data_IF_831841255063
#
_entry.id   IF_831841255063
#
_cell.length_a   1.000
_cell.length_b   1.000
_cell.length_c   1.000
_cell.angle_alpha   90.00
_cell.angle_beta   90.00
_cell.angle_gamma   90.00
#
_symmetry.space_group_name_H-M   'P 1'
#
loop_
_entity.id
_entity.type
_entity.pdbx_description
1 polymer ?
#
# COMPACT_ATOMS: atom_id res chain seq x y z
N UNK A 1 4.66 -17.26 17.22
CA UNK A 1 3.92 -16.77 16.10
C UNK A 1 3.46 -15.26 15.47
N UNK A 2 4.42 -14.79 14.51
CA UNK A 2 4.63 -13.52 14.20
C UNK A 2 3.16 -13.20 13.73
N UNK A 3 2.78 -11.64 14.48
CA UNK A 3 1.49 -10.86 13.54
C UNK A 3 1.55 -10.08 12.85
N UNK A 4 1.25 -10.08 12.04
CA UNK A 4 1.20 -8.47 10.63
C UNK A 4 -0.03 -7.59 10.90
N UNK A 5 0.41 -6.52 11.10
CA UNK A 5 -0.93 -5.11 11.27
C UNK A 5 0.28 -4.22 10.10
N UNK A 6 -1.04 -4.22 8.90
CA UNK A 6 -0.58 -2.83 8.10
C UNK A 6 -1.51 -1.80 8.49
N UNK A 7 -1.11 -0.86 8.66
CA UNK A 7 -2.21 0.46 8.59
C UNK A 7 -1.50 1.35 7.04
N UNK A 8 -2.37 1.68 6.68
CA UNK A 8 -2.76 2.40 5.71
C UNK A 8 -3.29 4.08 6.16
N UNK A 9 -2.62 5.59 5.45
CA UNK A 9 -3.21 6.58 5.81
C UNK A 9 -3.52 7.05 4.05
N UNK A 10 -4.64 7.47 4.14
CA UNK A 10 -5.39 7.96 3.10
C UNK A 10 -5.01 9.67 3.02
N UNK A 11 -4.55 10.20 1.88
CA UNK A 11 -4.32 11.61 1.49
C UNK A 11 -2.84 11.98 2.41
N UNK A 12 -2.08 10.91 2.95
CA UNK A 12 -1.10 11.39 3.74
C UNK A 12 0.02 11.62 2.94
N UNK A 13 0.95 12.90 4.05
CA UNK A 13 1.70 13.75 3.32
C UNK A 13 3.03 13.72 4.11
N UNK A 14 4.43 12.81 3.51
CA UNK A 14 5.70 12.51 3.78
C UNK A 14 5.90 13.81 5.10
N UNK A 15 5.88 15.25 4.67
CA UNK A 15 6.13 16.33 5.05
C UNK A 15 5.63 16.90 6.17
N UNK A 16 4.41 16.20 6.63
CA UNK A 16 3.31 16.03 7.84
C UNK A 16 3.72 15.55 8.46
N UNK A 17 4.67 14.59 8.86
CA UNK A 17 4.88 12.89 9.77
C UNK A 17 5.33 13.38 11.05
N UNK A 18 6.21 14.53 11.52
CA UNK A 18 7.07 15.03 12.29
C UNK A 18 5.92 16.06 13.35
N UNK A 19 4.94 16.29 12.79
CA UNK A 19 3.44 16.87 13.33
C UNK A 19 2.54 16.27 14.30
N UNK A 20 2.63 14.67 14.03
CA UNK A 20 2.31 13.92 14.90
C UNK A 20 3.12 13.27 15.63
N UNK A 21 3.00 13.60 17.09
CA UNK A 21 4.26 12.36 18.03
C UNK A 21 4.04 10.86 18.09
N UNK A 22 2.75 10.57 17.97
CA UNK A 22 2.86 9.15 18.11
C UNK A 22 3.38 8.54 16.58
N UNK A 23 3.32 9.43 15.08
CA UNK A 23 4.10 8.53 13.61
C UNK A 23 5.44 8.94 13.73
N UNK A 24 5.65 10.15 14.80
CA UNK A 24 7.23 10.50 14.98
C UNK A 24 7.93 9.58 15.31
N UNK A 25 7.41 9.34 16.94
CA UNK A 25 7.86 7.86 17.57
C UNK A 25 7.78 6.63 16.69
N UNK A 26 7.00 6.36 15.95
CA UNK A 26 7.07 4.98 15.16
C UNK A 26 8.34 5.33 14.03
N UNK A 27 8.32 6.61 13.46
CA UNK A 27 9.26 6.74 12.61
C UNK A 27 10.91 6.40 13.46
N UNK A 28 11.37 6.89 14.31
CA UNK A 28 12.22 6.55 15.18
C UNK A 28 12.75 5.84 16.06
N UNK A 29 11.64 4.59 16.01
CA UNK A 29 12.01 3.40 16.51
C UNK A 29 11.55 2.00 14.93
N UNK A 30 11.88 3.10 14.05
CA UNK A 30 11.34 1.94 13.01
C UNK A 30 12.25 1.87 11.44
N UNK A 31 12.52 1.28 10.72
CA UNK A 31 13.11 1.36 9.28
C UNK A 31 12.66 2.49 8.56
N UNK A 32 12.95 3.51 8.68
CA UNK A 32 12.01 4.68 7.76
C UNK A 32 12.99 4.82 6.22
N UNK A 33 11.98 5.03 5.44
CA UNK A 33 12.01 5.10 4.02
C UNK A 33 11.97 6.56 3.32
N UNK A 34 12.60 7.24 3.75
CA UNK A 34 12.48 9.13 3.23
C UNK A 34 12.05 9.20 2.15
N UNK A 35 12.79 8.71 1.22
CA UNK A 35 12.56 8.42 -0.38
C UNK A 35 11.15 7.58 -1.21
N UNK A 36 10.28 7.26 -0.37
CA UNK A 36 9.76 6.54 -0.45
C UNK A 36 8.36 6.81 -1.90
N UNK A 37 8.13 6.85 -3.14
CA UNK A 37 7.70 7.19 -3.78
C UNK A 37 6.31 6.37 -4.54
N UNK A 38 4.97 6.75 -3.69
CA UNK A 38 3.58 6.68 -4.77
C UNK A 38 3.83 5.75 -6.43
N UNK A 39 3.25 5.02 -6.83
CA UNK A 39 3.46 4.76 -8.33
C UNK A 39 2.26 5.14 -9.13
N UNK A 40 1.13 5.63 -8.11
CA UNK A 40 0.26 6.38 -8.24
C UNK A 40 -0.49 7.52 -7.59
N UNK A 41 -0.71 8.45 -7.87
CA UNK A 41 -0.95 9.84 -6.57
C UNK A 41 -2.26 9.87 -6.56
N UNK A 42 -2.96 8.83 -6.72
CA UNK A 42 -4.60 8.47 -6.15
C UNK A 42 -4.62 7.07 -5.41
N UNK A 43 -6.27 7.19 -4.86
CA UNK A 43 -5.98 5.95 -3.78
C UNK A 43 -6.15 4.89 -4.32
N UNK A 44 -7.11 4.21 -5.28
CA UNK A 44 -7.26 3.08 -5.32
C UNK A 44 -6.30 2.91 -6.53
N UNK A 45 -5.74 3.12 -7.38
CA UNK A 45 -4.25 2.74 -8.03
C UNK A 45 -3.36 2.38 -7.17
N UNK A 46 -3.17 3.30 -5.81
CA UNK A 46 -2.18 2.93 -5.51
C UNK A 46 -2.49 1.66 -4.10
N UNK A 47 -3.33 1.63 -3.91
CA UNK A 47 -3.67 0.54 -2.65
C UNK A 47 -3.78 -1.11 -3.81
N UNK A 48 -4.05 -0.84 -4.86
CA UNK A 48 -3.98 -1.97 -5.85
C UNK A 48 -2.33 -2.00 -6.09
N UNK A 49 -1.77 -1.38 -6.22
CA UNK A 49 -0.41 -1.48 -6.51
C UNK A 49 0.41 -2.35 -5.18
N UNK A 50 0.29 -1.62 -4.31
CA UNK A 50 0.65 -2.11 -2.86
C UNK A 50 -0.09 -3.85 -2.46
N UNK A 51 -0.87 -4.17 -2.94
CA UNK A 51 -2.04 -4.99 -2.73
C UNK A 51 -1.38 -6.31 -3.35
N UNK A 52 -1.16 -5.89 -5.13
CA UNK A 52 -0.71 -6.95 -5.92
C UNK A 52 0.89 -6.95 -5.99
N UNK A 53 1.35 -5.77 -5.99
CA UNK A 53 2.95 -5.71 -6.02
C UNK A 53 3.28 -5.30 -7.36
N UNK A 54 2.22 -4.72 -8.23
CA UNK A 54 2.03 -4.88 -9.35
C UNK A 54 1.71 -3.21 -10.14
N UNK A 55 2.17 -2.82 -11.09
CA UNK A 55 1.95 -1.19 -11.97
C UNK A 55 0.62 -1.25 -12.01
N UNK A 56 0.53 -0.06 -11.86
CA UNK A 56 -1.21 -0.24 -12.14
C UNK A 56 -2.38 -0.52 -13.43
N UNK A 57 -1.01 0.07 -14.80
CA UNK A 57 -0.88 -0.53 -15.93
C UNK A 57 -1.06 -2.22 -15.83
N UNK A 58 -0.10 -2.89 -15.26
CA UNK A 58 -0.22 -4.32 -15.48
C UNK A 58 -1.56 -4.58 -14.41
N UNK A 59 -2.41 -4.35 -13.41
CA UNK A 59 -3.19 -4.93 -12.64
C UNK A 59 -4.37 -4.50 -12.52
N UNK A 60 -4.65 -3.22 -13.93
CA UNK A 60 -5.81 -3.22 -14.49
C UNK A 60 -6.40 -2.07 -13.93
N UNK A 61 -6.36 -1.37 -12.91
CA UNK A 61 -6.76 -0.27 -11.88
C UNK A 61 -5.73 0.84 -12.38
N UNK A 62 -5.94 1.32 -13.52
CA UNK A 62 -5.20 2.48 -13.71
C UNK A 62 -5.52 3.86 -14.41
N UNK A 63 -6.55 4.21 -13.88
CA UNK A 63 -7.84 5.24 -13.42
C UNK A 63 -8.77 5.15 -12.97
N UNK A 64 -9.73 6.24 -12.49
CA UNK A 64 -11.20 6.35 -12.42
C UNK A 64 -11.69 5.31 -13.00
N UNK A 65 -12.14 5.48 -13.82
CA UNK A 65 -12.92 4.90 -14.45
C UNK A 65 -12.59 3.04 -15.16
N UNK A 66 -11.42 3.39 -14.98
CA UNK A 66 -11.07 1.27 -14.74
C UNK A 66 -10.99 1.08 -12.53
N UNK A 67 -11.70 2.02 -11.49
CA UNK A 67 -11.43 1.40 -10.74
C UNK A 67 -11.95 -0.23 -10.52
N UNK A 68 -12.97 -0.63 -11.08
CA UNK A 68 -13.82 -2.16 -10.93
C UNK A 68 -12.54 -3.00 -11.89
N UNK A 69 -11.79 -2.64 -12.47
CA UNK A 69 -10.99 -3.38 -13.73
C UNK A 69 -9.84 -4.13 -13.36
N UNK A 70 -9.36 -4.46 -11.83
CA UNK A 70 -8.43 -4.99 -10.83
C UNK A 70 -8.73 -6.85 -11.64
N UNK A 71 -7.65 -7.51 -12.27
CA UNK A 71 -7.14 -8.44 -12.82
C UNK A 71 -7.17 -9.40 -11.67
N UNK A 72 -8.60 -10.13 -10.79
CA UNK A 72 -8.15 -10.54 -9.87
C UNK A 72 -8.06 -11.84 -10.18
N UNK A 73 -8.75 -12.48 -11.62
CA UNK A 73 -8.87 -14.07 -11.79
C UNK A 73 -7.27 -14.50 -12.43
N UNK A 74 -6.20 -13.00 -12.24
CA UNK A 74 -5.05 -13.37 -12.87
C UNK A 74 -4.21 -13.02 -12.07
N UNK A 75 -4.02 -12.19 -10.37
CA UNK A 75 -3.12 -11.48 -10.00
C UNK A 75 -3.29 -12.15 -8.10
N UNK A 76 -2.03 -12.64 -7.63
CA UNK A 76 -2.51 -13.16 -6.41
C UNK A 76 -2.22 -11.75 -5.46
N UNK A 77 -2.96 -11.42 -4.56
CA UNK A 77 -2.53 -10.29 -3.98
C UNK A 77 -1.55 -11.16 -2.68
N UNK A 78 -1.28 -9.74 -1.75
CA UNK A 78 -0.23 -9.77 -0.23
C UNK A 78 -1.41 -10.44 0.50
N UNK A 79 -2.52 -10.39 0.85
CA UNK A 79 -3.73 -10.94 1.69
C UNK A 79 -3.51 -12.05 1.49
N UNK A 80 -4.19 -12.73 0.34
CA UNK A 80 -3.95 -14.09 -0.07
C UNK A 80 -2.53 -14.95 -0.43
N UNK A 81 -1.58 -14.51 -0.52
CA UNK A 81 -0.18 -14.51 -0.28
C UNK A 81 -0.71 -14.89 1.41
N UNK A 82 -0.37 -14.36 2.11
CA UNK A 82 -0.25 -14.21 3.77
C UNK A 82 -1.24 -15.33 3.86
N UNK A 83 -2.67 -15.56 3.64
CA UNK A 83 -3.09 -16.51 4.07
C UNK A 83 -3.01 -18.03 3.71
N UNK A 84 -2.13 -18.11 2.47
CA UNK A 84 -1.92 -19.37 1.87
C UNK A 84 -0.97 -19.76 2.81
N UNK A 85 -0.03 -19.47 3.13
CA UNK A 85 1.20 -19.28 4.06
C UNK A 85 0.96 -18.86 5.40
N UNK A 86 -0.45 -19.74 5.71
CA UNK A 86 -0.94 -20.01 7.36
C UNK A 86 -0.48 -18.72 8.51
N UNK A 87 -0.24 -16.86 7.70
CA UNK A 87 -1.04 -16.14 8.32
C UNK A 87 -2.29 -15.42 8.38
#
# INVERSE_FOLDING_TARGET
>A
MEKIIFITLDGFRKDKIDLSPTLNSIKQNSMYFSGLNTVAPYTFASHHAIFSGMYPACNGVNGYSNMFRFKKDEITTLAQALQKNGF
#
